data_IF_040012112169
#
_entry.id   IF_040012112169
#
_cell.length_a   1.000
_cell.length_b   1.000
_cell.length_c   1.000
_cell.angle_alpha   90.00
_cell.angle_beta   90.00
_cell.angle_gamma   90.00
#
_symmetry.space_group_name_H-M   'P 1'
#
loop_
_entity.id
_entity.type
_entity.pdbx_description
1 polymer ?
#
# COMPACT_ATOMS: atom_id res chain seq x y z
N UNK A 1 7.65 -8.44 -39.57
CA UNK A 1 5.93 -8.09 -39.93
C UNK A 1 5.76 -10.10 -40.13
N UNK A 2 5.22 -10.59 -38.56
CA UNK A 2 4.53 -11.95 -38.93
C UNK A 2 2.99 -11.42 -37.86
N UNK A 3 2.20 -11.25 -38.50
CA UNK A 3 0.82 -11.91 -38.53
C UNK A 3 0.35 -12.67 -36.87
N UNK A 4 -0.89 -11.86 -36.29
CA UNK A 4 -1.87 -11.95 -36.03
C UNK A 4 -2.24 -13.69 -35.58
N UNK A 5 -2.70 -13.81 -34.50
CA UNK A 5 -4.30 -14.42 -34.43
C UNK A 5 -4.92 -14.13 -32.82
N UNK A 6 -5.52 -13.92 -33.06
CA UNK A 6 -6.92 -13.72 -31.73
C UNK A 6 -7.49 -14.67 -31.83
N UNK A 7 -7.40 -15.68 -30.60
CA UNK A 7 -8.26 -16.22 -30.01
C UNK A 7 -9.29 -15.95 -28.80
N UNK A 8 -10.42 -14.97 -29.07
CA UNK A 8 -11.45 -15.11 -28.33
C UNK A 8 -12.23 -16.67 -28.25
N UNK A 9 -12.23 -17.31 -27.53
CA UNK A 9 -13.17 -17.66 -27.70
C UNK A 9 -12.99 -18.53 -25.90
N UNK A 10 -14.03 -18.71 -25.38
CA UNK A 10 -15.08 -19.46 -24.43
C UNK A 10 -14.30 -20.36 -23.65
N UNK A 11 -13.76 -20.01 -22.35
CA UNK A 11 -13.57 -20.52 -20.85
C UNK A 11 -13.92 -19.85 -19.71
N UNK A 12 -15.17 -19.19 -19.95
CA UNK A 12 -15.54 -18.64 -18.53
C UNK A 12 -16.99 -18.75 -18.31
N UNK A 13 -17.58 -19.59 -18.78
CA UNK A 13 -19.34 -20.78 -19.08
C UNK A 13 -19.85 -21.32 -18.74
N UNK A 14 -19.06 -22.39 -18.32
CA UNK A 14 -19.23 -23.67 -17.93
C UNK A 14 -18.96 -24.56 -16.94
N UNK A 15 -18.67 -23.89 -15.20
CA UNK A 15 -19.35 -24.52 -13.97
C UNK A 15 -20.39 -23.84 -13.27
N UNK A 16 -21.88 -23.46 -13.74
CA UNK A 16 -23.10 -23.43 -13.14
C UNK A 16 -23.86 -24.49 -13.87
N UNK A 17 -24.70 -25.68 -12.87
CA UNK A 17 -25.20 -26.66 -13.41
C UNK A 17 -24.30 -28.35 -12.87
N UNK A 18 -24.71 -28.57 -11.87
CA UNK A 18 -24.50 -30.03 -11.74
C UNK A 18 -24.04 -30.49 -9.95
N UNK A 19 -24.65 -29.75 -9.59
CA UNK A 19 -25.14 -30.23 -7.91
C UNK A 19 -25.76 -30.00 -6.95
N UNK A 20 -27.25 -30.62 -8.00
CA UNK A 20 -28.65 -30.68 -7.26
C UNK A 20 -28.93 -32.34 -7.56
N UNK A 21 -29.04 -33.51 -6.55
CA UNK A 21 -29.45 -34.12 -6.42
C UNK A 21 -31.25 -34.57 -5.76
N UNK A 22 -32.05 -34.34 -6.04
CA UNK A 22 -33.63 -35.03 -5.48
C UNK A 22 -33.71 -34.91 -4.64
N UNK A 23 -35.04 -34.20 -4.19
CA UNK A 23 -36.19 -34.02 -3.50
C UNK A 23 -36.23 -36.03 -3.21
N UNK A 24 -35.73 -36.34 -2.08
CA UNK A 24 -36.67 -37.57 -1.45
C UNK A 24 -37.90 -37.22 -0.60
N UNK A 25 -39.06 -37.50 -1.21
CA UNK A 25 -40.04 -37.33 -0.84
C UNK A 25 -40.15 -38.49 0.65
N UNK A 26 -40.36 -37.83 1.63
CA UNK A 26 -40.22 -38.94 2.92
C UNK A 26 -41.68 -38.26 3.35
N UNK A 27 -42.74 -39.01 2.79
CA UNK A 27 -44.10 -38.54 3.27
C UNK A 27 -44.20 -38.81 5.05
N UNK A 28 -43.61 -38.25 5.60
CA UNK A 28 -43.59 -38.74 7.28
C UNK A 28 -42.70 -37.49 7.80
N UNK A 29 -42.91 -36.02 7.14
CA UNK A 29 -42.49 -34.84 7.85
C UNK A 29 -43.79 -33.97 8.40
N UNK A 30 -44.35 -34.93 9.79
CA UNK A 30 -45.35 -34.43 10.57
C UNK A 30 -44.89 -32.94 10.49
N UNK A 31 -46.11 -32.47 9.97
CA UNK A 31 -46.38 -30.89 10.46
C UNK A 31 -47.03 -30.90 11.74
N UNK A 32 -46.97 -31.77 12.31
CA UNK A 32 -47.29 -32.08 14.26
C UNK A 32 -46.18 -30.31 14.72
N UNK A 33 -47.04 -29.70 15.12
CA UNK A 33 -47.20 -28.39 15.62
C UNK A 33 -45.59 -28.70 16.24
N UNK A 34 -45.07 -27.35 15.34
CA UNK A 34 -44.06 -26.99 16.06
C UNK A 34 -44.45 -25.57 16.34
N UNK A 35 -45.49 -25.39 17.52
CA UNK A 35 -45.36 -24.15 18.15
C UNK A 35 -44.10 -23.43 18.26
N UNK A 36 -43.54 -22.61 17.21
CA UNK A 36 -42.60 -21.87 17.37
C UNK A 36 -42.75 -21.08 18.43
N UNK A 37 -41.67 -21.50 19.61
CA UNK A 37 -41.50 -20.60 21.24
C UNK A 37 -41.22 -19.87 20.68
N UNK A 38 -42.15 -18.73 20.61
CA UNK A 38 -41.85 -17.22 20.16
C UNK A 38 -40.82 -16.86 20.58
N UNK A 39 -40.43 -17.15 21.96
CA UNK A 39 -39.25 -16.91 22.72
C UNK A 39 -37.60 -17.48 22.24
N UNK A 40 -37.50 -18.95 21.82
CA UNK A 40 -36.40 -19.28 21.06
C UNK A 40 -36.77 -18.72 19.80
N UNK A 41 -37.56 -17.88 19.02
CA UNK A 41 -37.27 -17.48 17.96
C UNK A 41 -36.88 -15.64 18.43
N UNK A 42 -37.63 -15.40 19.36
CA UNK A 42 -36.90 -13.85 19.79
C UNK A 42 -35.34 -13.85 20.38
N UNK A 43 -34.79 -15.24 21.14
CA UNK A 43 -33.20 -15.42 21.45
C UNK A 43 -32.70 -15.15 20.21
N UNK A 44 -32.93 -16.31 19.07
CA UNK A 44 -32.27 -16.10 17.62
C UNK A 44 -32.22 -14.86 17.35
N UNK A 45 -33.48 -14.26 17.65
CA UNK A 45 -33.45 -12.72 16.59
C UNK A 45 -32.01 -11.81 17.72
N UNK A 46 -32.51 -12.06 18.85
CA UNK A 46 -31.48 -10.88 19.72
C UNK A 46 -29.83 -11.44 19.53
N UNK A 47 -29.66 -13.02 19.50
CA UNK A 47 -28.10 -13.21 19.14
C UNK A 47 -27.93 -12.74 17.91
N UNK A 48 -28.29 -13.19 16.76
CA UNK A 48 -28.21 -12.43 15.85
C UNK A 48 -28.12 -10.53 15.73
N UNK A 49 -28.74 -9.98 16.15
CA UNK A 49 -28.91 -8.82 16.18
C UNK A 49 -27.30 -8.28 17.26
N UNK A 50 -27.24 -9.35 17.88
CA UNK A 50 -25.79 -8.95 18.42
C UNK A 50 -24.98 -9.22 18.47
N UNK A 51 -24.62 -10.24 17.68
CA UNK A 51 -23.43 -10.68 16.14
C UNK A 51 -23.17 -9.54 15.23
N UNK A 52 -24.73 -9.06 15.05
CA UNK A 52 -24.43 -7.80 13.92
C UNK A 52 -23.64 -6.76 14.43
N UNK A 53 -23.97 -6.33 15.63
CA UNK A 53 -23.54 -5.15 16.27
C UNK A 53 -22.19 -5.46 16.37
N UNK A 54 -21.74 -6.99 17.04
CA UNK A 54 -20.40 -7.23 17.60
C UNK A 54 -19.66 -7.30 15.87
N UNK A 55 -19.89 -7.53 14.86
CA UNK A 55 -19.03 -7.60 13.57
C UNK A 55 -19.38 -5.92 12.71
N UNK A 56 -20.34 -5.30 13.10
CA UNK A 56 -20.46 -3.57 12.94
C UNK A 56 -19.37 -3.07 13.43
N UNK A 57 -19.18 -3.04 14.70
CA UNK A 57 -18.08 -2.33 15.90
C UNK A 57 -16.56 -2.98 15.38
N UNK A 58 -16.66 -4.21 14.92
CA UNK A 58 -15.12 -4.70 14.06
C UNK A 58 -14.61 -4.09 12.91
N UNK A 59 -15.80 -4.06 12.13
CA UNK A 59 -15.56 -3.09 11.10
C UNK A 59 -14.88 -1.66 10.51
N UNK A 60 -15.95 -1.26 11.69
CA UNK A 60 -15.34 0.33 12.12
C UNK A 60 -14.38 0.15 13.04
N UNK A 61 -13.46 -0.74 13.93
CA UNK A 61 -12.61 -0.81 14.13
C UNK A 61 -11.27 -0.90 13.29
N UNK A 62 -11.45 -1.68 12.46
CA UNK A 62 -10.78 -1.85 10.99
C UNK A 62 -10.18 -1.03 9.92
N UNK A 63 -12.06 -0.35 9.83
CA UNK A 63 -11.81 0.14 8.88
C UNK A 63 -10.82 2.08 9.62
N UNK A 64 -11.02 2.28 10.94
CA UNK A 64 -9.95 3.48 11.34
C UNK A 64 -8.58 2.54 11.42
N UNK A 65 -8.20 1.68 11.43
CA UNK A 65 -6.93 1.15 11.24
C UNK A 65 -6.15 1.11 10.24
N UNK A 66 -6.97 1.22 9.34
CA UNK A 66 -6.70 0.86 7.69
C UNK A 66 -6.41 2.51 7.58
N UNK A 67 -7.58 3.28 8.02
CA UNK A 67 -7.59 4.76 7.81
C UNK A 67 -6.53 5.54 8.37
N UNK A 68 -5.41 5.12 9.53
CA UNK A 68 -4.47 5.07 10.25
C UNK A 68 -3.13 5.28 9.52
N UNK A 69 -3.07 3.52 9.22
CA UNK A 69 -2.42 3.27 8.10
C UNK A 69 -1.78 3.73 6.73
N UNK A 70 -3.21 4.31 6.42
CA UNK A 70 -3.11 5.04 5.06
C UNK A 70 -2.40 5.96 5.03
N UNK A 71 -2.46 7.14 6.35
CA UNK A 71 -2.24 8.24 6.53
C UNK A 71 -0.60 8.44 7.24
N UNK A 72 -0.28 7.35 8.04
CA UNK A 72 0.90 7.06 7.69
C UNK A 72 1.97 6.85 6.90
N UNK A 73 1.52 6.00 6.06
CA UNK A 73 2.10 6.12 4.79
C UNK A 73 2.27 6.92 3.84
N UNK A 74 0.71 7.78 3.82
CA UNK A 74 0.69 8.83 2.78
C UNK A 74 1.30 10.14 2.89
N UNK A 75 1.85 9.99 4.86
CA UNK A 75 2.74 11.01 5.46
C UNK A 75 4.18 10.86 5.14
N UNK A 76 4.51 9.56 5.19
CA UNK A 76 5.86 8.52 5.03
C UNK A 76 6.58 8.92 3.41
N UNK A 77 5.31 8.75 2.72
CA UNK A 77 5.56 9.16 0.92
C UNK A 77 6.08 10.55 0.93
N UNK A 78 5.40 11.49 1.03
CA UNK A 78 5.48 13.26 1.22
C UNK A 78 6.65 13.07 2.08
N UNK A 79 6.96 13.27 3.03
CA UNK A 79 8.36 13.38 3.37
C UNK A 79 9.85 12.88 2.64
N UNK A 80 9.60 11.53 2.24
CA UNK A 80 10.73 10.88 1.13
C UNK A 80 10.81 11.74 0.24
N UNK A 81 9.68 12.05 -0.73
CA UNK A 81 9.06 12.71 -1.83
C UNK A 81 10.11 13.83 -1.82
N UNK A 82 9.73 14.59 -0.74
CA UNK A 82 10.75 16.29 -0.53
C UNK A 82 12.12 16.26 -0.38
N UNK A 83 12.40 15.28 0.85
CA UNK A 83 13.73 14.69 0.64
C UNK A 83 14.63 14.73 -0.49
N UNK A 84 13.87 13.81 -1.34
CA UNK A 84 14.63 13.81 -2.71
C UNK A 84 14.36 14.54 -3.61
N UNK A 85 13.52 15.70 -3.62
CA UNK A 85 13.23 16.58 -4.25
C UNK A 85 14.31 18.00 -4.03
N UNK A 86 14.57 17.85 -2.30
CA UNK A 86 15.70 18.82 -1.98
C UNK A 86 17.01 18.07 -2.47
N UNK A 87 17.48 16.54 -1.81
CA UNK A 87 18.40 16.38 -2.64
C UNK A 87 18.61 16.35 -4.20
N UNK A 88 17.81 16.44 -4.76
CA UNK A 88 18.24 16.51 -6.38
C UNK A 88 18.64 18.27 -6.78
N UNK A 89 18.29 19.06 -6.24
CA UNK A 89 18.37 20.49 -5.78
C UNK A 89 19.84 20.62 -5.48
N UNK A 90 20.07 20.33 -4.18
CA UNK A 90 21.89 20.28 -3.47
C UNK A 90 22.49 19.76 -4.87
N UNK A 91 22.16 18.64 -5.46
CA UNK A 91 23.41 17.54 -6.46
C UNK A 91 23.53 19.30 -7.48
N UNK A 92 21.97 19.24 -8.10
CA UNK A 92 22.19 20.14 -9.16
C UNK A 92 23.07 21.53 -9.11
N UNK A 93 22.50 21.93 -7.57
CA UNK A 93 23.37 23.42 -7.84
C UNK A 93 24.76 23.17 -7.24
N UNK A 94 25.61 21.95 -6.63
CA UNK A 94 26.82 21.50 -6.30
C UNK A 94 27.24 21.28 -7.74
N UNK A 95 26.69 20.72 -9.21
CA UNK A 95 26.79 20.28 -10.12
C UNK A 95 26.97 21.78 -11.37
N UNK A 96 26.38 22.95 -10.96
CA UNK A 96 26.49 23.82 -11.47
C UNK A 96 27.66 24.68 -10.59
N UNK A 97 28.20 24.38 -9.81
CA UNK A 97 28.52 25.45 -9.17
C UNK A 97 30.23 24.59 -9.73
N UNK A 98 30.32 23.70 -9.64
CA UNK A 98 31.63 22.76 -10.75
C UNK A 98 31.73 23.26 -11.83
N UNK A 99 30.87 23.31 -12.43
CA UNK A 99 30.81 23.81 -14.17
C UNK A 99 31.71 25.43 -14.50
N UNK A 100 31.26 26.02 -12.93
CA UNK A 100 31.17 27.71 -13.24
C UNK A 100 32.60 27.67 -12.57
N UNK A 101 33.10 26.85 -11.65
CA UNK A 101 34.52 26.77 -11.29
C UNK A 101 35.40 26.40 -12.33
N UNK A 102 35.32 25.60 -12.85
CA UNK A 102 36.07 24.88 -14.25
C UNK A 102 35.77 25.62 -15.07
N UNK A 103 35.17 26.66 -15.57
CA UNK A 103 34.98 27.74 -16.36
C UNK A 103 35.97 28.76 -15.91
N UNK A 104 36.11 29.05 -14.53
CA UNK A 104 36.82 29.99 -14.35
C UNK A 104 38.07 29.85 -13.74
N UNK A 105 38.68 28.31 -13.64
CA UNK A 105 39.80 27.74 -12.90
C UNK A 105 41.13 27.91 -14.45
N UNK A 106 42.24 28.80 -14.15
CA UNK A 106 42.89 29.11 -15.38
C UNK A 106 43.71 28.33 -15.00
N UNK A 107 44.43 27.37 -14.24
CA UNK A 107 45.64 26.11 -14.08
C UNK A 107 44.87 24.96 -14.13
N UNK A 108 45.78 23.65 -14.21
CA UNK A 108 45.32 22.82 -14.42
C UNK A 108 44.98 22.20 -12.77
N UNK A 109 46.21 22.89 -12.12
CA UNK A 109 46.38 22.61 -10.29
C UNK A 109 44.98 22.86 -9.77
N UNK A 110 44.07 24.24 -10.07
CA UNK A 110 43.11 24.57 -9.61
C UNK A 110 41.42 23.72 -10.53
N UNK A 111 42.00 23.37 -11.14
CA UNK A 111 40.74 22.19 -11.51
C UNK A 111 40.94 21.28 -10.87
N UNK A 112 42.34 20.36 -10.91
CA UNK A 112 41.63 19.18 -9.70
C UNK A 112 41.45 19.23 -8.14
N UNK A 113 42.14 21.19 -7.67
CA UNK A 113 41.43 21.13 -6.41
C UNK A 113 39.99 21.01 -6.67
N UNK A 114 39.32 21.84 -7.38
CA UNK A 114 38.13 21.73 -7.62
C UNK A 114 37.49 20.66 -7.53
N UNK A 115 37.65 19.53 -8.57
CA UNK A 115 37.36 18.07 -8.72
C UNK A 115 37.08 17.39 -6.92
N UNK A 116 38.68 17.13 -6.65
CA UNK A 116 38.57 17.11 -5.40
C UNK A 116 37.31 17.14 -4.01
N UNK A 117 37.41 18.55 -4.13
CA UNK A 117 36.27 19.24 -3.21
C UNK A 117 34.77 18.97 -4.01
N UNK A 118 34.86 19.28 -5.18
CA UNK A 118 33.60 18.58 -5.41
C UNK A 118 32.91 17.04 -4.90
N UNK A 119 33.97 16.26 -5.17
CA UNK A 119 34.13 15.01 -4.79
C UNK A 119 33.94 14.73 -3.17
N UNK A 120 34.40 15.60 -2.20
CA UNK A 120 34.10 15.33 -0.86
C UNK A 120 32.44 16.04 -0.50
N UNK A 121 31.63 17.17 -1.40
CA UNK A 121 30.60 17.79 -1.33
C UNK A 121 29.83 16.82 -1.19
N UNK A 122 30.10 16.19 -2.33
CA UNK A 122 29.15 15.03 -3.05
C UNK A 122 29.22 13.86 -2.53
N UNK A 123 30.15 13.45 -1.71
CA UNK A 123 30.09 11.79 -0.53
C UNK A 123 29.41 12.36 0.86
N UNK A 124 29.67 14.15 1.20
CA UNK A 124 29.19 14.61 2.50
C UNK A 124 27.26 14.74 2.01
N UNK A 125 27.37 15.25 1.08
CA UNK A 125 25.79 15.50 0.97
C UNK A 125 25.28 13.72 0.55
N UNK A 126 25.54 12.90 -0.10
CA UNK A 126 25.10 11.50 -0.44
C UNK A 126 24.91 10.74 1.52
N UNK A 127 25.67 10.86 1.93
CA UNK A 127 25.51 10.75 3.39
C UNK A 127 24.53 11.13 4.62
N UNK A 128 24.73 12.49 4.42
CA UNK A 128 23.40 13.30 4.73
C UNK A 128 22.19 13.00 4.40
N UNK A 129 22.30 12.45 2.58
CA UNK A 129 20.42 12.00 2.28
C UNK A 129 20.74 10.69 3.16
N UNK A 130 21.27 9.77 2.93
CA UNK A 130 20.76 8.53 3.84
C UNK A 130 20.54 8.49 5.10
N UNK A 131 21.24 9.43 5.73
CA UNK A 131 21.02 9.70 7.56
C UNK A 131 19.13 9.82 7.36
N UNK A 132 19.07 11.16 6.71
CA UNK A 132 17.82 11.79 6.41
C UNK A 132 16.73 10.95 5.92
N UNK A 133 16.94 10.05 5.13
CA UNK A 133 16.22 9.01 4.93
C UNK A 133 16.07 7.60 5.57
N UNK A 134 17.11 7.09 6.26
CA UNK A 134 16.94 6.12 7.72
C UNK A 134 15.91 6.80 8.39
N UNK A 135 16.47 7.97 8.76
CA UNK A 135 15.32 8.39 10.20
C UNK A 135 13.90 8.79 9.66
N UNK A 136 13.67 8.86 8.60
CA UNK A 136 12.39 9.04 8.34
C UNK A 136 11.75 7.49 8.29
N UNK A 137 12.87 6.62 7.97
CA UNK A 137 12.34 5.03 8.02
C UNK A 137 12.12 4.57 9.57
N UNK A 138 12.96 4.97 10.54
CA UNK A 138 12.90 4.59 12.02
C UNK A 138 11.70 5.32 12.64
N UNK A 139 11.47 6.52 11.97
CA UNK A 139 9.75 7.49 12.68
C UNK A 139 8.96 6.68 12.14
N UNK A 140 8.86 6.21 11.35
CA UNK A 140 7.47 5.35 10.42
C UNK A 140 7.73 3.85 11.12
N UNK A 141 8.54 2.79 11.28
CA UNK A 141 8.69 1.40 11.66
C UNK A 141 8.89 2.24 13.20
N UNK A 142 9.13 2.64 13.73
CA UNK A 142 9.00 2.57 15.34
C UNK A 142 7.84 3.19 15.90
N UNK A 143 7.00 2.61 16.02
CA UNK A 143 6.11 2.46 16.38
C UNK A 143 4.62 1.30 16.62
#
# INVERSE_FOLDING_TARGET
MSKMTKLISVAALSTAFLCAPALVSHSGFDFGLAHADGDKAAEMKKKAEEQRMAAEKRHEDMKKEAEEHRAKSEKMHNEMKTLNEEHQKEVQMLNEDMQKGMQTAKTPEERQKLQMTHSEKMQELQKGFEEKRMKIQEQNMGK
#
